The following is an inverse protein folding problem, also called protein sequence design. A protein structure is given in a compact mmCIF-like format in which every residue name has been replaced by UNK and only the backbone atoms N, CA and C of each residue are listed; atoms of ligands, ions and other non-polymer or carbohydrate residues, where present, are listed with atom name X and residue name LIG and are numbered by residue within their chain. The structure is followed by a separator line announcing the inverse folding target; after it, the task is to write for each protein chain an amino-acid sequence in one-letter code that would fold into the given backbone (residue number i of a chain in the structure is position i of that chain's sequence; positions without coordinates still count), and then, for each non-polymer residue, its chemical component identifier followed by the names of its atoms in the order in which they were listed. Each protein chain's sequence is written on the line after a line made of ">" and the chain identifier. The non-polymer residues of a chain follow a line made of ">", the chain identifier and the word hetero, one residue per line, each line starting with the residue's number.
data_IF_473741112248
#
_entry.id   IF_473741112248
#
_cell.length_a   1.000
_cell.length_b   1.000
_cell.length_c   1.000
_cell.angle_alpha   90.00
_cell.angle_beta   90.00
_cell.angle_gamma   90.00
#
_symmetry.space_group_name_H-M   'P 1'
#
loop_
_entity.id
_entity.type
_entity.pdbx_description
1 polymer ?
#
# COMPACT_ATOMS: atom_id res chain seq x y z
N UNK A 1 9.31 -34.69 -46.03
CA UNK A 1 8.94 -34.38 -44.84
C UNK A 1 9.77 -33.42 -43.92
N UNK A 2 10.27 -32.60 -44.23
CA UNK A 2 11.18 -31.52 -43.32
C UNK A 2 10.34 -29.72 -43.13
N UNK A 3 8.89 -29.53 -44.61
CA UNK A 3 8.79 -28.45 -44.13
C UNK A 3 7.70 -28.44 -42.92
N UNK A 4 6.75 -29.82 -42.20
CA UNK A 4 6.02 -29.71 -41.17
C UNK A 4 6.69 -30.03 -40.04
N UNK A 5 7.70 -30.30 -40.08
CA UNK A 5 8.57 -29.86 -39.03
C UNK A 5 9.05 -28.93 -38.25
N UNK A 6 9.94 -27.81 -39.98
CA UNK A 6 10.35 -26.44 -39.41
C UNK A 6 9.00 -25.88 -38.96
N UNK A 7 7.61 -26.03 -39.70
CA UNK A 7 6.20 -24.80 -38.99
C UNK A 7 5.87 -25.19 -37.82
N UNK A 8 6.11 -26.69 -37.50
CA UNK A 8 5.34 -26.88 -35.90
C UNK A 8 6.67 -25.99 -34.80
N UNK A 9 8.00 -26.45 -34.98
CA UNK A 9 8.78 -25.30 -34.33
C UNK A 9 9.13 -23.65 -34.55
N UNK A 10 8.07 -22.93 -35.43
CA UNK A 10 8.48 -22.20 -35.80
C UNK A 10 7.41 -21.80 -34.74
N UNK A 11 6.05 -22.18 -35.05
CA UNK A 11 4.78 -22.19 -34.28
C UNK A 11 4.73 -22.55 -32.59
N UNK A 12 6.00 -23.24 -32.20
CA UNK A 12 6.21 -23.32 -30.70
C UNK A 12 6.89 -21.72 -30.17
N UNK A 13 8.11 -21.65 -31.06
CA UNK A 13 8.48 -20.46 -31.14
C UNK A 13 7.67 -19.44 -30.79
N UNK A 14 6.38 -19.29 -31.64
CA UNK A 14 5.74 -18.15 -31.91
C UNK A 14 5.16 -17.99 -30.51
N UNK A 15 4.77 -19.20 -29.82
CA UNK A 15 3.86 -19.68 -28.80
C UNK A 15 4.82 -18.98 -27.70
N UNK A 16 5.98 -19.24 -27.26
CA UNK A 16 6.95 -19.37 -26.14
C UNK A 16 7.01 -17.82 -26.10
N UNK A 17 7.43 -16.99 -27.51
CA UNK A 17 7.67 -15.93 -27.26
C UNK A 17 6.47 -14.91 -26.88
N UNK A 18 5.41 -15.63 -27.66
CA UNK A 18 4.21 -14.19 -26.95
C UNK A 18 3.76 -14.89 -25.15
N UNK A 19 4.05 -15.78 -24.89
CA UNK A 19 4.03 -16.15 -23.53
C UNK A 19 5.06 -15.10 -22.43
N UNK A 20 6.63 -15.13 -23.33
CA UNK A 20 7.33 -14.28 -22.36
C UNK A 20 7.26 -12.49 -22.64
N UNK A 21 6.54 -12.31 -24.02
CA UNK A 21 6.18 -10.84 -23.77
C UNK A 21 4.93 -10.78 -22.37
N UNK A 22 4.24 -11.89 -22.27
CA UNK A 22 2.94 -11.99 -21.70
C UNK A 22 3.47 -11.81 -19.67
N UNK A 23 4.65 -12.65 -19.78
CA UNK A 23 5.26 -12.41 -18.09
C UNK A 23 5.98 -11.16 -18.39
N UNK A 24 6.60 -10.78 -19.08
CA UNK A 24 7.29 -9.15 -18.84
C UNK A 24 5.82 -8.15 -18.70
N UNK A 25 4.57 -8.22 -19.70
CA UNK A 25 3.74 -7.28 -18.99
C UNK A 25 3.13 -7.76 -17.58
N UNK A 26 2.95 -9.14 -17.11
CA UNK A 26 3.00 -9.06 -15.47
C UNK A 26 3.86 -8.75 -14.78
N UNK A 27 5.08 -8.38 -15.29
CA UNK A 27 6.02 -8.27 -14.27
C UNK A 27 6.11 -6.79 -13.85
N UNK A 28 5.64 -6.01 -14.14
CA UNK A 28 5.19 -3.97 -13.82
C UNK A 28 5.01 -4.19 -12.58
N UNK A 29 5.56 -4.23 -11.41
CA UNK A 29 5.69 -3.96 -10.10
C UNK A 29 5.48 -2.56 -10.26
N UNK A 30 4.28 -2.15 -9.25
CA UNK A 30 4.97 -0.88 -8.84
C UNK A 30 4.19 -0.38 -7.03
N UNK A 31 4.34 0.26 -6.50
CA UNK A 31 3.35 0.80 -5.35
C UNK A 31 2.22 0.74 -5.45
N UNK A 32 1.54 0.39 -4.50
CA UNK A 32 -0.17 -0.10 -4.50
C UNK A 32 -0.49 1.32 -4.35
N UNK A 33 -1.92 1.41 -4.54
CA UNK A 33 -2.56 2.67 -4.42
C UNK A 33 -2.81 2.96 -2.69
N UNK A 34 -2.30 4.13 -2.72
CA UNK A 34 -2.98 4.70 -1.14
C UNK A 34 -4.40 4.12 -0.41
N UNK A 35 -3.98 3.84 0.65
CA UNK A 35 -5.45 3.41 1.79
C UNK A 35 -6.40 4.58 1.52
N UNK A 36 -8.00 4.18 1.18
CA UNK A 36 -9.01 4.90 1.29
C UNK A 36 -9.22 5.83 3.15
N UNK A 37 -8.77 6.83 3.07
CA UNK A 37 -9.46 7.53 4.16
C UNK A 37 -10.98 7.17 4.99
N UNK A 38 -11.41 6.48 5.82
CA UNK A 38 -12.85 6.32 6.20
C UNK A 38 -13.72 7.83 5.91
N UNK A 39 -15.02 7.26 5.74
CA UNK A 39 -16.09 8.37 6.15
C UNK A 39 -16.55 7.88 7.81
N UNK A 40 -16.35 8.80 8.75
CA UNK A 40 -16.29 8.98 10.13
C UNK A 40 -17.94 9.54 9.93
N UNK A 41 -18.71 8.66 11.63
CA UNK A 41 -19.99 9.49 12.10
C UNK A 41 -19.98 10.29 12.60
N UNK A 42 -19.37 10.50 12.60
CA UNK A 42 -18.71 11.69 14.23
C UNK A 42 -19.97 12.02 15.23
N UNK A 43 -20.51 11.10 15.78
CA UNK A 43 -21.39 10.93 16.36
C UNK A 43 -21.19 10.49 17.79
N UNK A 44 -21.44 11.02 19.28
CA UNK A 44 -20.50 10.79 20.49
C UNK A 44 -21.28 9.41 21.02
N UNK A 45 -22.67 9.26 20.32
CA UNK A 45 -23.18 7.52 20.90
C UNK A 45 -22.32 6.53 21.13
N UNK A 46 -22.68 5.63 21.91
CA UNK A 46 -21.37 4.55 22.19
C UNK A 46 -21.15 3.33 20.62
N UNK A 47 -22.14 3.23 20.05
CA UNK A 47 -22.00 1.90 18.75
C UNK A 47 -21.60 3.46 17.95
N UNK A 48 -21.71 4.34 17.07
CA UNK A 48 -21.14 5.26 16.31
C UNK A 48 -19.67 5.57 16.96
N UNK A 49 -19.28 5.72 18.32
CA UNK A 49 -17.49 5.84 18.72
C UNK A 49 -16.94 4.33 18.54
N UNK A 50 -17.59 3.14 18.93
CA UNK A 50 -17.01 2.17 18.32
C UNK A 50 -16.94 1.94 17.14
N UNK A 51 -17.95 2.21 15.96
CA UNK A 51 -17.58 1.86 14.82
C UNK A 51 -16.43 3.37 13.87
N UNK A 52 -16.10 4.49 14.41
CA UNK A 52 -15.29 5.13 13.84
C UNK A 52 -14.23 4.59 14.25
N UNK A 53 -13.69 3.99 15.73
CA UNK A 53 -12.87 3.51 16.29
C UNK A 53 -12.10 2.49 15.36
N UNK A 54 -12.96 1.62 14.63
CA UNK A 54 -12.65 0.35 14.06
C UNK A 54 -12.14 0.57 13.25
N UNK A 55 -12.83 2.01 12.02
CA UNK A 55 -12.47 2.52 10.83
C UNK A 55 -10.98 3.22 10.85
N UNK A 56 -11.08 3.65 12.02
CA UNK A 56 -9.91 4.10 12.60
C UNK A 56 -8.81 3.26 12.58
N UNK A 57 -8.76 2.53 13.20
CA UNK A 57 -7.97 1.60 13.18
C UNK A 57 -7.49 0.99 11.95
N UNK A 58 -8.55 0.15 11.40
CA UNK A 58 -8.15 -0.22 10.07
C UNK A 58 -7.48 0.85 9.15
N UNK A 59 -7.96 1.87 9.06
CA UNK A 59 -6.69 2.53 8.31
C UNK A 59 -5.04 2.83 8.47
N UNK A 60 -5.51 3.54 10.12
CA UNK A 60 -4.10 3.45 10.36
C UNK A 60 -2.98 2.20 9.91
N UNK A 61 -3.52 0.91 10.29
CA UNK A 61 -2.84 -0.18 10.52
C UNK A 61 -2.65 -0.47 8.73
N UNK A 62 -3.60 0.28 7.66
CA UNK A 62 -3.32 -0.23 6.62
C UNK A 62 -2.24 0.87 5.70
N UNK A 63 -2.21 2.44 6.43
CA UNK A 63 -1.24 2.96 6.30
C UNK A 63 0.51 2.66 6.58
N UNK A 64 0.17 1.92 7.86
CA UNK A 64 1.59 1.39 8.36
C UNK A 64 2.27 0.31 7.44
N UNK A 65 1.34 -0.89 6.69
CA UNK A 65 1.52 -1.75 6.00
C UNK A 65 1.85 -1.18 4.56
N UNK A 66 0.92 -0.30 4.32
CA UNK A 66 1.33 0.54 2.95
C UNK A 66 2.62 0.68 3.30
N UNK A 67 2.88 1.68 3.56
CA UNK A 67 4.31 2.33 4.18
C UNK A 67 5.80 1.45 4.03
N UNK A 68 4.93 0.33 4.88
CA UNK A 68 6.16 -1.09 4.96
C UNK A 68 6.68 -1.42 4.07
N UNK A 69 5.60 -1.52 3.27
CA UNK A 69 5.69 -2.41 1.63
C UNK A 69 6.21 -1.22 0.78
N UNK A 70 5.96 -0.23 0.28
CA UNK A 70 6.59 0.89 -0.41
C UNK A 70 8.08 1.21 0.26
N UNK A 71 8.70 0.61 1.58
CA UNK A 71 9.85 1.22 1.65
C UNK A 71 10.54 0.05 1.15
N UNK A 72 10.04 -1.27 1.09
CA UNK A 72 10.45 -2.83 0.83
C UNK A 72 10.66 -2.30 -1.02
N UNK A 73 9.87 -1.65 -1.74
CA UNK A 73 9.62 -1.35 -3.28
C UNK A 73 10.81 -0.46 -3.20
N UNK A 74 11.23 0.67 -2.40
CA UNK A 74 12.21 1.91 -2.84
C UNK A 74 13.42 1.20 -2.63
N UNK A 75 13.69 0.59 -1.27
CA UNK A 75 15.05 0.08 -0.89
C UNK A 75 15.34 -1.22 -2.05
N UNK A 76 14.36 -1.76 -3.15
CA UNK A 76 14.98 -2.78 -4.19
C UNK A 76 15.17 -2.00 -5.51
N UNK A 77 14.24 -1.23 -5.94
CA UNK A 77 14.53 -0.41 -7.01
C UNK A 77 14.93 0.79 -6.77
N UNK A 78 15.62 1.79 -5.82
CA UNK A 78 16.10 3.04 -5.35
C UNK A 78 17.09 3.11 -4.29
N UNK A 79 18.30 2.84 -5.33
CA UNK A 79 18.91 1.96 -3.95
C UNK A 79 19.92 2.81 -3.36
N UNK A 80 19.98 4.23 -3.73
CA UNK A 80 20.60 5.73 -3.42
C UNK A 80 19.37 6.18 -2.71
N UNK A 81 18.23 6.17 -3.14
CA UNK A 81 17.37 6.69 -2.05
C UNK A 81 16.84 6.80 -0.54
N UNK A 82 16.52 7.23 0.12
CA UNK A 82 16.81 7.36 1.52
C UNK A 82 15.17 7.47 2.14
N UNK A 83 14.30 6.08 2.07
CA UNK A 83 13.24 6.28 2.00
C UNK A 83 12.89 7.00 3.45
N UNK A 84 12.10 8.06 3.46
CA UNK A 84 11.28 8.70 4.82
C UNK A 84 11.45 8.02 6.48
N UNK A 85 11.67 8.64 7.19
CA UNK A 85 11.66 7.54 8.23
C UNK A 85 10.12 7.80 9.11
N UNK A 86 9.44 6.90 9.12
CA UNK A 86 7.98 6.83 9.79
C UNK A 86 8.22 6.12 11.22
N UNK A 87 6.97 6.23 12.35
CA UNK A 87 7.39 5.50 13.39
C UNK A 87 6.15 4.56 12.68
N UNK A 88 6.60 3.14 13.63
CA UNK A 88 5.31 1.94 12.78
C UNK A 88 4.30 2.16 14.24
N UNK A 89 3.23 1.71 13.65
CA UNK A 89 1.67 1.38 14.05
C UNK A 89 2.29 0.83 15.44
N UNK A 90 1.56 0.73 16.48
CA UNK A 90 1.20 0.29 17.41
C UNK A 90 0.02 -0.65 17.39
N UNK A 91 -0.01 -1.50 17.15
CA UNK A 91 -1.78 -2.42 17.02
C UNK A 91 -2.33 -2.72 18.72
N UNK A 92 -1.76 -2.73 19.70
CA UNK A 92 -1.67 -3.34 20.94
C UNK A 92 -1.89 -2.26 21.88
N UNK A 93 -1.93 -0.81 21.10
CA UNK A 93 -2.23 0.37 22.09
C UNK A 93 -3.54 -0.27 22.98
N UNK A 94 -3.99 -0.13 23.79
CA UNK A 94 -5.31 -0.59 24.51
C UNK A 94 -6.03 0.26 24.76
N UNK A 95 -5.74 1.81 25.32
CA UNK A 95 -6.21 2.85 25.64
C UNK A 95 -6.61 2.91 26.54
N UNK A 96 -7.18 1.76 27.99
CA UNK A 96 -7.69 1.90 29.17
C UNK A 96 -8.84 1.19 28.92
N UNK A 97 -9.99 1.27 29.59
CA UNK A 97 -11.02 -0.11 29.57
C UNK A 97 -12.26 1.25 29.28
N UNK A 98 -13.32 0.86 28.76
CA UNK A 98 -14.83 1.59 28.92
C UNK A 98 -14.60 2.68 28.04
N UNK A 99 -15.53 3.73 27.67
CA UNK A 99 -15.41 4.83 26.80
C UNK A 99 -14.15 5.74 26.68
N UNK A 100 -13.68 6.02 28.55
CA UNK A 100 -12.39 6.84 27.95
C UNK A 100 -11.62 5.88 27.15
N UNK A 101 -11.39 4.15 27.30
CA UNK A 101 -10.16 3.85 26.51
C UNK A 101 -10.49 3.56 25.11
N UNK A 102 -11.65 3.88 24.83
CA UNK A 102 -12.02 3.95 23.44
C UNK A 102 -11.33 5.38 22.97
N UNK A 103 -11.76 6.37 23.12
CA UNK A 103 -11.68 7.98 22.93
C UNK A 103 -10.21 7.69 23.14
N UNK A 104 -8.96 7.44 24.24
CA UNK A 104 -7.74 6.93 23.87
C UNK A 104 -7.18 6.08 23.15
N UNK A 105 -7.89 5.56 22.23
CA UNK A 105 -7.74 4.67 21.05
C UNK A 105 -8.09 5.18 19.69
N UNK A 106 -8.91 6.18 19.93
CA UNK A 106 -9.45 6.74 18.47
C UNK A 106 -8.41 8.24 18.80
N UNK A 107 -8.25 8.79 19.71
CA UNK A 107 -7.03 9.62 19.49
C UNK A 107 -5.31 9.29 19.45
N UNK A 108 -5.29 8.36 19.80
CA UNK A 108 -3.97 7.79 19.33
C UNK A 108 -3.82 7.53 17.53
N UNK A 109 -4.92 6.87 17.42
CA UNK A 109 -4.97 6.42 15.67
C UNK A 109 -5.37 8.10 15.36
N UNK A 110 -6.05 9.02 15.41
CA UNK A 110 -6.07 10.03 14.73
C UNK A 110 -4.78 10.72 14.91
N UNK A 111 -4.00 10.99 15.75
CA UNK A 111 -2.05 11.36 15.81
C UNK A 111 -1.35 10.65 14.98
N UNK A 112 -1.71 9.29 14.52
CA UNK A 112 -0.49 8.32 13.95
C UNK A 112 -0.77 9.23 12.54
N UNK A 113 -2.47 9.18 12.62
CA UNK A 113 -2.71 9.09 10.94
C UNK A 113 -2.18 10.23 10.80
N UNK A 114 -2.70 11.81 11.52
CA UNK A 114 -1.82 12.76 11.40
C UNK A 114 -0.53 13.00 10.83
N UNK A 115 0.66 12.32 11.48
CA UNK A 115 1.77 11.93 11.28
C UNK A 115 1.95 11.84 9.97
N UNK A 116 1.02 10.26 9.46
CA UNK A 116 1.99 9.43 8.42
C UNK A 116 0.95 9.87 7.29
N UNK A 117 -0.08 10.12 7.26
CA UNK A 117 -0.44 10.31 5.77
C UNK A 117 -0.17 11.22 5.05
N UNK A 118 1.46 12.81 5.47
CA UNK A 118 1.28 13.23 4.15
C UNK A 118 2.90 12.69 3.98
N UNK A 119 3.40 12.12 4.76
CA UNK A 119 4.99 10.97 4.40
C UNK A 119 4.04 10.23 3.29
N UNK A 120 3.19 9.10 3.55
CA UNK A 120 2.63 8.29 2.76
C UNK A 120 2.14 8.80 1.16
N UNK A 121 1.68 10.09 1.11
CA UNK A 121 1.18 10.92 0.19
C UNK A 121 2.12 11.84 -0.76
N UNK A 122 3.06 12.12 -0.19
CA UNK A 122 4.77 12.53 -0.73
C UNK A 122 5.52 10.80 -0.85
N UNK A 123 5.68 9.73 -1.02
CA UNK A 123 6.40 9.12 -1.16
C UNK A 123 5.31 8.26 -2.21
N UNK A 124 3.97 8.36 -2.06
CA UNK A 124 3.41 7.57 -3.20
C UNK A 124 2.92 8.83 -5.04
N UNK A 125 3.34 9.81 -4.27
CA UNK A 125 3.34 11.18 -5.32
C UNK A 125 4.86 10.98 -5.76
N UNK A 126 6.19 10.47 -5.37
CA UNK A 126 7.38 10.86 -5.71
C UNK A 126 7.65 9.51 -6.61
N UNK A 127 7.22 7.88 -6.43
CA UNK A 127 7.67 7.14 -6.91
C UNK A 127 6.51 6.58 -8.23
N UNK A 128 5.03 6.94 -7.67
CA UNK A 128 4.03 6.64 -8.94
C UNK A 128 3.68 7.96 -9.67
N UNK A 129 3.81 8.82 -9.71
CA UNK A 129 3.98 9.97 -11.00
C UNK A 129 5.38 10.10 -11.47
N UNK A 130 4.98 9.60 -12.93
CA UNK A 130 6.09 9.16 -13.77
C UNK A 130 6.14 11.07 -14.04
N UNK A 131 7.53 11.21 -13.40
CA UNK A 131 8.11 12.45 -14.02
C UNK A 131 8.59 12.03 -15.16
N UNK A 132 8.00 12.03 -16.13
CA UNK A 132 8.72 11.99 -17.56
C UNK A 132 9.54 13.53 -17.11
N UNK A 133 11.16 12.75 -17.21
CA UNK A 133 12.19 14.36 -17.10
C UNK A 133 11.91 14.71 -19.32
N UNK A 134 11.07 15.48 -19.61
CA UNK A 134 11.39 15.87 -20.41
C UNK A 134 12.84 16.53 -20.48
#
# INVERSE_FOLDING_TARGET
>A
MNKLFVDKKLFVSKKLLSLFVLFLLLSCKGIASLPIEPILTGKNDPVSLASDEASLFGYALSLNAWLIDAKGYVNLYYKEDKFPFFENFDPKFKGGTGDAGLKARISYYKRYIEAIKPIAIAVYRKYTQVTLKE
#
